data_IF_529175657985
#
_entry.id   IF_529175657985
#
_cell.length_a   1.000
_cell.length_b   1.000
_cell.length_c   1.000
_cell.angle_alpha   90.00
_cell.angle_beta   90.00
_cell.angle_gamma   90.00
#
_symmetry.space_group_name_H-M   'P 1'
#
loop_
_entity.id
_entity.type
_entity.pdbx_description
1 polymer ?
#
# COMPACT_ATOMS: atom_id res chain seq x y z
N UNK A 1 -12.29 20.75 -14.95
CA UNK A 1 -12.08 20.29 -15.21
C UNK A 1 -11.36 19.81 -15.31
N UNK A 2 -11.62 19.83 -15.25
CA UNK A 2 -10.68 19.52 -15.35
C UNK A 2 -10.20 19.13 -15.95
N UNK A 3 -9.65 19.11 -16.38
CA UNK A 3 -9.23 19.18 -16.90
C UNK A 3 -8.69 18.37 -16.82
N UNK A 4 -9.21 18.46 -17.32
CA UNK A 4 -8.28 18.08 -17.57
C UNK A 4 -7.68 17.36 -17.02
N UNK A 5 -7.38 17.76 -16.41
CA UNK A 5 -6.36 17.41 -16.48
C UNK A 5 -6.34 15.80 -16.19
N UNK A 6 -6.24 15.42 -16.64
CA UNK A 6 -5.84 14.40 -16.50
C UNK A 6 -6.98 13.38 -16.33
N UNK A 7 -6.12 12.51 -16.35
CA UNK A 7 -7.49 11.05 -15.60
C UNK A 7 -6.72 10.89 -14.53
N UNK A 8 -7.19 10.26 -14.04
CA UNK A 8 -6.43 9.49 -12.72
C UNK A 8 -7.30 8.33 -12.69
N UNK A 9 -6.09 7.35 -12.88
CA UNK A 9 -6.97 5.84 -12.98
C UNK A 9 -6.61 5.73 -11.53
N UNK A 10 -7.94 4.79 -10.95
CA UNK A 10 -7.49 4.31 -9.70
C UNK A 10 -7.77 2.86 -9.24
N UNK A 11 -7.50 2.35 -8.59
CA UNK A 11 -7.30 0.61 -8.88
C UNK A 11 -7.75 0.40 -7.09
N UNK A 12 -8.85 -0.86 -7.12
CA UNK A 12 -9.35 -1.55 -5.62
C UNK A 12 -8.22 -2.49 -5.26
N UNK A 13 -7.53 -2.39 -3.84
CA UNK A 13 -6.52 -3.18 -3.39
C UNK A 13 -7.81 -3.14 -1.78
N UNK A 14 -7.01 -4.63 -1.15
CA UNK A 14 -7.57 -5.02 -0.04
C UNK A 14 -6.80 -5.00 1.31
N UNK A 15 -6.87 -4.09 2.02
CA UNK A 15 -6.00 -3.76 2.79
C UNK A 15 -6.40 -4.33 4.45
N UNK A 16 -5.74 -5.15 4.75
CA UNK A 16 -6.43 -6.22 6.55
C UNK A 16 -7.72 -6.07 6.37
N UNK A 17 -8.30 -6.67 5.09
CA UNK A 17 -9.79 -7.04 4.83
C UNK A 17 -10.50 -5.96 4.55
N UNK A 18 -9.88 -5.10 4.09
CA UNK A 18 -10.75 -3.66 4.23
C UNK A 18 -10.53 -3.36 2.61
N UNK A 19 -11.41 -3.37 1.61
CA UNK A 19 -11.45 -2.83 0.28
C UNK A 19 -11.19 -1.38 0.28
N UNK A 20 -9.85 -0.65 -0.84
CA UNK A 20 -9.83 0.57 -0.71
C UNK A 20 -9.28 0.90 -2.05
N UNK A 21 -9.80 1.98 -2.41
CA UNK A 21 -9.29 2.94 -3.66
C UNK A 21 -8.57 3.51 -3.73
N UNK A 22 -7.15 3.34 -4.29
CA UNK A 22 -6.15 4.01 -4.45
C UNK A 22 -5.60 4.67 -5.87
N UNK A 23 -4.33 5.11 -5.57
CA UNK A 23 -4.26 6.10 -7.20
C UNK A 23 -3.52 4.45 -8.03
N UNK A 24 -3.70 4.40 -9.32
CA UNK A 24 -3.34 3.39 -10.08
C UNK A 24 -1.14 4.02 -10.04
N UNK A 25 -0.72 2.97 -9.90
CA UNK A 25 0.78 3.58 -9.87
C UNK A 25 1.69 3.50 -8.97
N UNK A 26 0.39 3.49 -7.34
CA UNK A 26 0.70 3.53 -5.67
C UNK A 26 1.94 2.84 -5.91
N UNK A 27 3.02 2.55 -5.20
CA UNK A 27 3.86 1.77 -4.33
C UNK A 27 3.56 1.27 -3.16
N UNK A 28 4.37 0.26 -2.15
CA UNK A 28 4.04 0.47 -1.04
C UNK A 28 4.38 1.07 0.08
N UNK A 29 5.19 1.64 -0.47
CA UNK A 29 5.98 3.19 0.47
C UNK A 29 5.11 4.15 0.18
N UNK A 30 4.55 4.39 -0.79
CA UNK A 30 4.01 5.72 -1.23
C UNK A 30 1.92 5.06 -0.33
N UNK A 31 2.09 4.18 -0.21
CA UNK A 31 0.74 3.42 0.36
C UNK A 31 0.59 3.71 1.79
N UNK A 32 1.63 3.64 2.64
CA UNK A 32 1.98 3.56 4.01
C UNK A 32 1.86 4.84 3.79
N UNK A 33 2.51 5.48 3.31
CA UNK A 33 2.86 7.08 3.31
C UNK A 33 1.17 8.18 3.62
N UNK A 34 0.41 7.40 2.94
CA UNK A 34 -1.10 7.89 2.44
C UNK A 34 -1.82 7.00 3.88
N UNK A 35 -1.54 6.50 3.96
CA UNK A 35 -2.24 5.66 5.68
C UNK A 35 -2.06 6.31 6.78
N UNK A 36 -0.34 7.27 7.12
CA UNK A 36 -0.03 7.82 7.87
C UNK A 36 0.56 6.16 9.12
N UNK A 37 1.62 5.47 8.39
CA UNK A 37 2.14 3.98 9.16
C UNK A 37 3.87 4.68 8.64
N UNK A 38 4.46 3.70 9.70
CA UNK A 38 5.52 4.13 9.78
C UNK A 38 6.43 2.88 9.06
N UNK A 39 7.18 2.70 8.24
CA UNK A 39 7.30 1.61 7.61
C UNK A 39 8.14 0.51 8.90
N UNK A 40 8.85 1.34 9.52
CA UNK A 40 9.58 0.46 10.49
C UNK A 40 8.69 -0.06 11.85
N UNK A 41 7.48 0.27 11.95
CA UNK A 41 6.79 -0.24 12.50
C UNK A 41 5.61 -1.69 12.25
N UNK A 42 5.75 -1.89 10.74
CA UNK A 42 4.85 -3.10 10.84
C UNK A 42 6.09 -3.80 9.72
N UNK A 43 4.91 -5.20 9.58
CA UNK A 43 5.34 -6.05 8.47
C UNK A 43 4.08 -5.55 7.65
N UNK A 44 4.40 -5.90 6.17
CA UNK A 44 3.82 -6.04 5.33
C UNK A 44 3.89 -6.94 4.36
N UNK A 45 2.37 -7.61 4.11
CA UNK A 45 2.61 -8.97 3.10
C UNK A 45 1.50 -8.56 1.91
N UNK A 46 2.23 -8.64 1.25
CA UNK A 46 1.57 -8.43 -0.47
C UNK A 46 1.08 -10.41 -1.50
N UNK A 47 -0.03 -10.20 -0.80
CA UNK A 47 -0.55 -11.62 -1.50
C UNK A 47 0.00 -12.65 -0.75
N UNK A 48 0.50 -12.70 0.53
CA UNK A 48 0.75 -13.48 1.32
C UNK A 48 1.98 -13.80 0.91
N UNK A 49 3.00 -13.16 0.47
CA UNK A 49 4.30 -12.66 0.40
C UNK A 49 5.06 -11.42 1.37
N UNK A 50 5.60 -12.03 2.60
CA UNK A 50 6.51 -10.65 3.00
C UNK A 50 7.24 -9.46 1.91
N UNK A 51 7.12 -8.44 2.01
CA UNK A 51 7.81 -7.21 1.48
C UNK A 51 8.35 -6.77 2.68
N UNK A 52 9.66 -6.67 1.83
CA UNK A 52 10.81 -6.29 3.15
C UNK A 52 10.76 -4.94 2.85
N UNK A 53 11.20 -3.76 4.30
CA UNK A 53 11.70 -2.42 4.07
C UNK A 53 12.42 -2.05 2.94
N UNK A 54 13.29 -2.44 2.95
CA UNK A 54 14.09 -2.15 1.33
C UNK A 54 13.25 -2.14 -0.09
N UNK A 55 12.76 -2.95 -0.06
CA UNK A 55 11.98 -3.31 -1.32
C UNK A 55 10.66 -2.84 -1.23
N UNK A 56 10.00 -1.44 -0.08
CA UNK A 56 8.94 -1.44 -0.26
C UNK A 56 8.32 0.03 -1.10
N UNK A 57 9.82 0.64 -1.48
CA UNK A 57 9.43 1.50 -2.76
C UNK A 57 9.40 1.30 -4.22
N UNK A 58 10.22 -0.44 -4.24
CA UNK A 58 9.71 -0.54 -5.49
C UNK A 58 8.91 -1.64 -5.89
N UNK A 59 8.18 -2.08 -4.83
CA UNK A 59 7.07 -2.89 -5.09
C UNK A 59 5.56 -2.28 -5.52
N UNK A 60 5.55 -2.32 -6.58
CA UNK A 60 4.03 -1.67 -7.59
C UNK A 60 3.13 -2.14 -7.03
N UNK A 61 1.60 -1.68 -6.64
CA UNK A 61 0.98 -2.44 -6.34
C UNK A 61 -0.37 -2.54 -7.47
N UNK A 62 -0.96 -3.40 -7.38
CA UNK A 62 -1.80 -3.79 -9.02
C UNK A 62 -3.02 -3.79 -8.16
N UNK A 63 -4.37 -3.25 -9.46
CA UNK A 63 -5.72 -3.73 -8.79
C UNK A 63 -5.83 -5.39 -8.62
N UNK A 64 -6.39 -5.48 -7.48
CA UNK A 64 -6.78 -6.55 -6.70
C UNK A 64 -5.88 -7.24 -5.97
N UNK A 65 -4.86 -6.70 -5.85
CA UNK A 65 -4.11 -6.67 -4.91
C UNK A 65 -4.36 -7.16 -3.01
N UNK A 66 -4.02 -8.21 -2.60
CA UNK A 66 -4.38 -8.07 -0.98
C UNK A 66 -2.83 -7.55 -0.36
N UNK A 67 -3.15 -6.80 0.76
CA UNK A 67 -2.45 -6.51 2.11
C UNK A 67 -2.37 -6.44 2.87
N UNK A 68 -1.44 -7.31 3.96
CA UNK A 68 -1.71 -7.09 5.44
C UNK A 68 -0.49 -6.52 6.06
N UNK A 69 -0.87 -5.47 6.93
CA UNK A 69 0.31 -4.98 7.60
C UNK A 69 -0.33 -4.80 9.24
N UNK A 70 0.85 -5.63 9.37
CA UNK A 70 0.53 -6.06 11.09
C UNK A 70 1.84 -5.42 12.12
N UNK A 71 1.41 -4.52 13.07
CA UNK A 71 2.18 -3.51 13.35
C UNK A 71 3.20 -4.49 15.08
N UNK A 72 3.85 -4.15 14.71
CA UNK A 72 4.47 -4.33 15.88
C UNK A 72 4.21 -4.17 17.50
N UNK A 73 4.08 -5.18 18.17
CA UNK A 73 3.63 -4.69 19.97
C UNK A 73 5.08 -4.70 20.30
N UNK A 74 4.78 -4.15 21.55
CA UNK A 74 6.44 -4.19 22.63
C UNK A 74 7.42 -3.31 22.13
N UNK A 75 7.34 -3.50 21.37
CA UNK A 75 8.66 -2.77 21.43
C UNK A 75 10.27 -2.93 21.94
N UNK A 76 10.50 -3.21 21.61
CA UNK A 76 11.63 -3.27 22.36
C UNK A 76 12.45 -1.26 21.64
#
# INVERSE_FOLDING_TARGET
>A
MVCGDGFFVYMKIRVNGEEREIADGLNVARLLEELQIRPGRVVVELNRNIVSRETHASTQLKEGDTLEIVHFVGGG
#
